data_IF_462916382984
#
_entry.id   IF_462916382984
#
_cell.length_a   1.000
_cell.length_b   1.000
_cell.length_c   1.000
_cell.angle_alpha   90.00
_cell.angle_beta   90.00
_cell.angle_gamma   90.00
#
_symmetry.space_group_name_H-M   'P 1'
#
loop_
_entity.id
_entity.type
_entity.pdbx_description
1 polymer ?
#
# COMPACT_ATOMS: atom_id res chain seq x y z
N UNK A 1 6.12 18.41 -23.60
CA UNK A 1 5.09 18.10 -23.13
C UNK A 1 4.42 17.49 -22.05
N UNK A 2 4.60 18.15 -20.67
CA UNK A 2 4.25 17.32 -19.25
C UNK A 2 2.98 16.90 -18.82
N UNK A 3 2.79 14.93 -18.69
CA UNK A 3 1.69 14.60 -18.50
C UNK A 3 1.89 15.12 -17.20
N UNK A 4 1.43 15.89 -16.47
CA UNK A 4 0.54 16.22 -14.93
C UNK A 4 -0.62 15.21 -14.55
N UNK A 5 0.02 13.72 -14.12
CA UNK A 5 -1.16 13.14 -13.56
C UNK A 5 -1.59 13.34 -12.49
N UNK A 6 -2.71 13.79 -12.24
CA UNK A 6 -3.54 14.19 -10.99
C UNK A 6 -3.29 13.26 -10.03
N UNK A 7 -2.84 14.19 -8.99
CA UNK A 7 -2.17 13.63 -7.93
C UNK A 7 -3.66 12.58 -7.03
N UNK A 8 -3.65 11.99 -6.57
CA UNK A 8 -4.07 11.09 -5.63
C UNK A 8 -4.67 11.31 -4.26
N UNK A 9 -5.61 12.97 -4.76
CA UNK A 9 -6.12 13.18 -3.57
C UNK A 9 -7.86 13.43 -3.27
N UNK A 10 -7.94 12.82 -2.82
CA UNK A 10 -9.88 13.33 -2.48
C UNK A 10 -10.58 11.50 -2.64
N UNK A 11 -10.16 10.50 -2.60
CA UNK A 11 -11.41 9.40 -2.87
C UNK A 11 -10.75 8.27 -1.95
N UNK A 12 -12.13 7.68 -1.27
CA UNK A 12 -11.59 6.45 -0.17
C UNK A 12 -11.08 5.34 -1.42
N UNK A 13 -9.88 4.93 -0.96
CA UNK A 13 -9.24 3.75 -1.57
C UNK A 13 -9.28 2.33 -0.77
N UNK A 14 -8.99 1.25 -1.46
CA UNK A 14 -8.88 0.19 -0.55
C UNK A 14 -6.97 -0.07 -1.37
N UNK A 15 -5.94 -0.43 -0.20
CA UNK A 15 -5.03 -0.48 -1.07
C UNK A 15 -5.04 -2.16 -1.43
N UNK A 16 -4.75 -2.31 -2.79
CA UNK A 16 -5.36 -4.19 -3.20
C UNK A 16 -3.29 -4.73 -3.17
N UNK A 17 -2.66 -5.32 -2.33
CA UNK A 17 -1.71 -5.75 -2.79
C UNK A 17 -1.50 -6.39 -4.65
N UNK A 18 -0.38 -6.06 -4.85
CA UNK A 18 -0.12 -6.59 -6.45
C UNK A 18 0.09 -8.27 -6.32
N UNK A 19 0.35 -9.00 -5.69
CA UNK A 19 -0.21 -10.35 -5.84
C UNK A 19 -1.35 -11.05 -5.29
N UNK A 20 -1.95 -9.88 -5.34
CA UNK A 20 -4.16 -9.81 -5.12
C UNK A 20 -4.36 -9.52 -5.82
N UNK A 21 -3.98 -8.98 -7.08
CA UNK A 21 -4.33 -8.40 -8.44
C UNK A 21 -4.71 -9.58 -9.25
N UNK A 22 -5.44 -9.78 -9.94
CA UNK A 22 -5.57 -10.66 -10.85
C UNK A 22 -5.07 -10.55 -11.92
N UNK A 23 -3.54 -11.50 -12.03
CA UNK A 23 -2.96 -11.19 -13.52
C UNK A 23 -3.90 -11.58 -14.65
N UNK A 24 -4.40 -10.73 -15.64
CA UNK A 24 -5.02 -11.25 -17.25
C UNK A 24 -4.40 -12.38 -17.62
N UNK A 25 -4.70 -13.53 -17.95
CA UNK A 25 -4.41 -14.26 -18.85
C UNK A 25 -5.65 -14.21 -20.15
N UNK A 26 -5.02 -13.74 -20.96
CA UNK A 26 -5.96 -13.88 -22.12
C UNK A 26 -6.09 -15.61 -22.56
N UNK A 27 -7.66 -15.95 -22.35
CA UNK A 27 -7.76 -17.48 -23.41
C UNK A 27 -7.15 -18.96 -23.08
N UNK A 28 -8.67 -19.13 -22.23
CA UNK A 28 -8.05 -20.96 -22.41
C UNK A 28 -9.11 -21.19 -20.80
N UNK A 29 -10.57 -21.84 -21.37
CA UNK A 29 -11.73 -22.49 -21.08
C UNK A 29 -10.78 -23.43 -19.90
N UNK A 30 -10.99 -22.72 -18.74
CA UNK A 30 -10.79 -24.21 -17.54
C UNK A 30 -11.30 -23.51 -16.17
N UNK A 31 -12.63 -24.16 -15.75
CA UNK A 31 -12.89 -23.79 -14.14
C UNK A 31 -12.13 -23.52 -13.21
N UNK A 32 -12.03 -22.28 -12.49
CA UNK A 32 -11.32 -21.64 -12.21
C UNK A 32 -12.06 -22.55 -10.59
N UNK A 33 -11.41 -23.06 -9.85
CA UNK A 33 -11.84 -23.37 -8.49
C UNK A 33 -12.19 -21.86 -7.81
N UNK A 34 -13.67 -22.06 -7.26
CA UNK A 34 -13.69 -20.55 -6.57
C UNK A 34 -12.78 -20.12 -5.23
N UNK A 35 -11.54 -19.21 -5.44
CA UNK A 35 -10.53 -18.62 -4.78
C UNK A 35 -11.52 -18.59 -3.08
N UNK A 36 -10.62 -19.22 -2.25
CA UNK A 36 -11.26 -18.74 -1.12
C UNK A 36 -11.37 -17.15 -0.47
N UNK A 37 -12.62 -17.25 -0.01
CA UNK A 37 -13.27 -15.37 0.20
C UNK A 37 -12.00 -14.59 0.61
N UNK A 38 -11.10 -13.77 -0.35
CA UNK A 38 -10.01 -13.08 0.27
C UNK A 38 -10.74 -12.07 1.61
N UNK A 39 -9.62 -12.14 2.59
CA UNK A 39 -10.55 -11.41 3.24
C UNK A 39 -10.81 -10.06 2.91
N UNK A 40 -12.03 -9.73 3.73
CA UNK A 40 -12.68 -8.12 3.17
C UNK A 40 -11.83 -6.89 3.03
N UNK A 41 -11.30 -6.75 1.63
CA UNK A 41 -10.79 -5.46 2.03
C UNK A 41 -10.35 -4.61 3.00
N UNK A 42 -10.19 -4.16 3.62
CA UNK A 42 -10.45 -3.13 4.65
C UNK A 42 -10.19 -1.84 3.92
N UNK A 43 -11.19 -1.15 3.85
CA UNK A 43 -11.58 0.53 3.79
C UNK A 43 -10.47 1.18 4.10
N UNK A 44 -9.52 2.05 3.42
CA UNK A 44 -9.00 2.83 3.79
C UNK A 44 -8.82 4.31 2.92
N UNK A 45 -8.83 5.48 3.98
CA UNK A 45 -8.64 6.97 3.05
C UNK A 45 -7.10 6.96 3.02
N UNK A 46 -6.73 7.49 1.85
CA UNK A 46 -5.45 7.79 1.90
C UNK A 46 -5.22 9.82 1.89
N UNK A 47 -4.80 10.47 2.99
CA UNK A 47 -4.82 11.22 3.02
C UNK A 47 -3.43 12.22 2.40
N UNK A 48 -3.66 13.57 1.84
CA UNK A 48 -1.96 13.67 1.22
C UNK A 48 -1.87 15.03 2.36
N UNK A 49 -0.93 14.43 3.16
CA UNK A 49 0.10 15.52 3.87
C UNK A 49 0.63 16.57 3.57
N UNK A 50 1.79 16.46 2.64
CA UNK A 50 2.17 17.68 1.40
C UNK A 50 2.49 16.63 0.42
N UNK A 51 3.45 17.81 -0.78
CA UNK A 51 3.74 16.60 -1.72
C UNK A 51 4.74 15.38 -1.54
N UNK A 52 3.89 14.56 -2.50
CA UNK A 52 4.52 13.37 -1.98
C UNK A 52 4.78 12.32 -0.69
N UNK A 53 4.05 12.79 0.35
CA UNK A 53 3.97 12.19 1.37
C UNK A 53 2.29 11.96 1.96
N UNK A 54 2.00 10.72 2.26
CA UNK A 54 0.66 10.56 2.68
C UNK A 54 0.55 10.26 3.80
N UNK A 55 -0.58 9.90 4.37
CA UNK A 55 -0.99 8.76 5.82
C UNK A 55 -2.40 8.48 5.14
N UNK A 56 -2.01 7.03 5.95
CA UNK A 56 -3.05 6.28 5.67
C UNK A 56 -4.16 5.87 6.48
N UNK A 57 -5.26 5.72 6.76
CA UNK A 57 -6.30 5.42 7.64
C UNK A 57 -7.28 5.14 7.57
N UNK A 58 -7.65 4.22 8.85
CA UNK A 58 -8.87 3.23 8.45
C UNK A 58 -9.33 3.50 8.68
N UNK A 59 -11.03 3.80 7.97
CA UNK A 59 -12.23 3.93 8.26
C UNK A 59 -12.92 3.16 9.64
N UNK A 60 -13.20 2.07 9.27
CA UNK A 60 -13.85 2.10 10.14
C UNK A 60 -13.59 2.08 11.72
N UNK A 61 -12.19 2.13 11.84
CA UNK A 61 -11.64 2.46 13.48
C UNK A 61 -11.14 3.80 13.37
N UNK A 62 -11.27 4.45 12.44
CA UNK A 62 -10.41 5.84 12.55
C UNK A 62 -8.56 6.10 12.99
N UNK A 63 -8.06 4.80 13.11
CA UNK A 63 -7.03 4.89 13.19
C UNK A 63 -5.73 4.72 11.76
N UNK A 64 -4.81 5.63 12.11
CA UNK A 64 -3.90 5.52 11.13
C UNK A 64 -2.94 4.38 11.04
N UNK A 65 -2.55 3.76 9.83
CA UNK A 65 -1.02 3.08 9.56
C UNK A 65 -0.15 3.68 10.33
N UNK A 66 0.96 3.40 11.02
CA UNK A 66 2.01 3.62 11.53
C UNK A 66 3.21 2.64 11.63
N UNK A 67 4.53 2.47 11.36
CA UNK A 67 5.39 2.19 11.30
C UNK A 67 6.66 2.55 12.50
N UNK A 68 6.67 1.52 13.35
CA UNK A 68 7.90 1.67 14.06
C UNK A 68 9.35 1.89 13.38
N UNK A 69 10.42 1.88 14.79
CA UNK A 69 11.92 1.78 13.81
C UNK A 69 12.49 0.44 13.79
N UNK A 70 11.68 -0.63 14.15
CA UNK A 70 11.68 -1.65 13.99
C UNK A 70 11.47 -2.37 12.67
N UNK A 71 10.28 -1.10 12.05
CA UNK A 71 9.71 -1.44 10.78
C UNK A 71 8.40 -2.61 10.95
N UNK A 72 8.09 -2.60 12.40
CA UNK A 72 6.54 -3.20 12.33
C UNK A 72 5.37 -1.89 12.51
N UNK A 73 4.58 -2.62 11.50
CA UNK A 73 3.13 -2.08 11.50
C UNK A 73 2.39 -2.15 12.37
N UNK A 74 1.72 -0.74 12.78
CA UNK A 74 0.32 -1.12 13.77
C UNK A 74 -0.34 0.23 13.90
N UNK A 75 -1.58 0.21 14.14
CA UNK A 75 -2.42 1.76 14.21
C UNK A 75 -2.46 2.33 15.35
N UNK A 76 -2.21 3.38 14.99
CA UNK A 76 -2.62 4.68 15.86
C UNK A 76 -2.87 5.82 15.62
N UNK A 77 -3.22 6.87 16.40
CA UNK A 77 -3.43 7.89 16.08
C UNK A 77 -2.37 8.76 15.21
N UNK A 78 -2.97 9.80 14.72
CA UNK A 78 -1.89 10.60 13.74
C UNK A 78 -0.82 10.77 14.39
N UNK A 79 0.87 10.43 14.03
CA UNK A 79 1.96 11.06 14.55
C UNK A 79 2.97 10.75 13.70
N UNK A 80 4.22 11.56 13.49
CA UNK A 80 4.81 11.27 12.87
C UNK A 80 5.21 9.81 11.86
N UNK A 81 5.28 8.83 12.95
CA UNK A 81 5.15 7.61 12.16
C UNK A 81 4.49 6.98 11.41
N UNK A 82 3.23 8.03 11.18
CA UNK A 82 2.32 7.40 10.39
C UNK A 82 2.28 8.08 8.38
N UNK A 83 3.52 8.90 8.59
CA UNK A 83 3.62 9.69 7.23
C UNK A 83 4.51 8.19 6.47
N UNK A 84 4.39 8.47 4.77
CA UNK A 84 4.81 7.35 4.28
C UNK A 84 4.86 8.67 2.90
N UNK A 85 6.23 8.57 2.27
CA UNK A 85 6.53 9.01 0.71
C UNK A 85 6.08 7.99 -0.20
N UNK A 86 4.85 8.50 -0.92
CA UNK A 86 4.15 7.49 -2.06
C UNK A 86 4.85 8.12 -3.36
N UNK A 87 5.29 7.10 -4.40
CA UNK A 87 5.94 7.01 -5.25
C UNK A 87 5.01 6.12 -6.01
N UNK A 88 4.89 6.42 -7.77
CA UNK A 88 3.86 5.41 -8.37
C UNK A 88 5.57 5.24 -9.28
N UNK A 89 5.13 4.28 -9.58
CA UNK A 89 6.11 2.73 -9.82
C UNK A 89 6.53 2.67 -11.46
N UNK A 90 7.46 2.43 -12.20
CA UNK A 90 7.43 2.92 -13.58
C UNK A 90 6.16 1.77 -14.23
N UNK A 91 5.86 0.47 -13.05
CA UNK A 91 5.01 -0.75 -13.69
C UNK A 91 3.66 0.20 -13.23
N UNK A 92 3.14 1.24 -12.80
CA UNK A 92 1.89 1.85 -12.54
C UNK A 92 1.66 1.62 -11.21
N UNK A 93 2.32 0.61 -10.35
CA UNK A 93 1.99 0.61 -9.01
C UNK A 93 2.75 1.75 -7.69
N UNK A 94 2.08 1.87 -6.78
CA UNK A 94 1.69 2.60 -5.41
C UNK A 94 3.14 1.81 -4.45
N UNK A 95 3.99 2.46 -4.45
CA UNK A 95 5.34 2.63 -3.17
C UNK A 95 4.64 3.03 -2.17
N UNK A 96 4.96 2.55 -0.98
CA UNK A 96 4.64 3.58 0.41
C UNK A 96 6.10 3.65 1.08
N UNK A 97 6.94 4.32 0.95
CA UNK A 97 8.08 4.10 2.53
C UNK A 97 8.02 4.99 3.81
N UNK A 98 8.05 4.43 4.54
CA UNK A 98 8.55 5.46 6.28
C UNK A 98 8.60 6.38 5.36
N UNK A 99 8.82 7.54 5.59
CA UNK A 99 9.04 9.06 5.89
C UNK A 99 10.68 9.25 7.14
N UNK A 100 10.15 8.82 7.99
CA UNK A 100 10.92 8.76 8.91
C UNK A 100 12.14 7.43 9.35
N UNK A 101 11.59 5.73 8.96
CA UNK A 101 12.07 5.17 9.37
C UNK A 101 13.23 4.29 8.52
N UNK A 102 14.42 3.89 8.43
CA UNK A 102 14.74 3.34 7.42
C UNK A 102 16.15 2.17 8.42
N UNK A 103 16.33 1.07 7.19
CA UNK A 103 16.79 0.33 8.20
C UNK A 103 18.20 -0.07 7.28
N UNK A 104 19.34 0.36 8.16
CA UNK A 104 21.07 0.35 7.44
C UNK A 104 21.05 1.11 6.48
N UNK A 105 20.11 2.62 6.54
CA UNK A 105 20.38 3.88 5.45
C UNK A 105 19.13 3.51 4.41
N UNK A 106 18.54 2.13 4.43
CA UNK A 106 17.72 1.81 3.28
C UNK A 106 16.28 2.13 3.61
N UNK A 107 15.66 2.26 2.52
CA UNK A 107 13.78 3.07 3.09
C UNK A 107 13.49 1.40 3.51
N UNK A 108 12.56 1.69 4.15
CA UNK A 108 11.30 1.05 4.64
C UNK A 108 9.95 0.85 4.16
N UNK A 109 9.48 0.07 3.39
CA UNK A 109 8.17 0.05 2.61
C UNK A 109 7.42 -0.67 3.36
N UNK A 110 5.94 -0.19 3.21
CA UNK A 110 4.96 -1.24 3.46
C UNK A 110 4.83 -1.91 2.56
N UNK A 111 4.58 -3.60 3.40
CA UNK A 111 4.23 -4.85 2.47
C UNK A 111 3.94 -5.59 3.18
N UNK A 112 2.87 -6.15 2.19
CA UNK A 112 2.02 -7.52 2.68
C UNK A 112 2.86 -8.28 2.17
N UNK A 113 2.13 -9.88 2.79
CA UNK A 113 2.87 -10.80 2.34
C UNK A 113 1.64 -11.79 1.06
N UNK A 114 1.82 -13.06 0.61
CA UNK A 114 0.46 -13.46 -0.35
C UNK A 114 -0.69 -13.45 0.48
N UNK A 115 -0.45 -13.74 1.36
CA UNK A 115 -1.72 -14.29 2.56
C UNK A 115 -2.57 -13.04 3.55
N UNK A 116 -2.16 -11.41 2.57
CA UNK A 116 -2.37 -10.59 3.45
C UNK A 116 -1.82 -9.69 4.40
N UNK A 117 -1.18 -10.73 5.12
CA UNK A 117 -0.36 -9.95 6.32
C UNK A 117 0.45 -9.23 6.37
N UNK A 118 0.49 -8.42 6.75
CA UNK A 118 1.77 -7.48 7.02
C UNK A 118 3.23 -8.11 7.31
N UNK A 119 4.51 -7.71 6.51
CA UNK A 119 5.96 -7.74 6.82
C UNK A 119 6.71 -6.64 7.25
N UNK A 120 7.45 -7.21 7.63
CA UNK A 120 8.73 -6.02 9.21
C UNK A 120 9.09 -5.12 7.52
N UNK A 121 9.66 -3.67 7.71
CA UNK A 121 10.36 -2.87 6.89
C UNK A 121 11.15 -3.29 6.47
N UNK A 122 12.34 -3.43 7.65
CA UNK A 122 13.29 -3.79 7.80
C UNK A 122 14.02 -4.75 6.33
N UNK A 123 12.97 -5.94 6.08
CA UNK A 123 13.14 -6.95 5.05
C UNK A 123 12.56 -6.38 3.96
N UNK A 124 12.19 -5.32 3.33
CA UNK A 124 11.28 -5.10 2.09
C UNK A 124 12.48 -4.21 1.25
N UNK A 125 12.25 -4.43 -0.32
CA UNK A 125 13.08 -3.89 -0.49
C UNK A 125 11.83 -3.17 -2.16
N UNK A 126 12.43 -2.05 -2.20
CA UNK A 126 10.91 -1.36 -3.37
C UNK A 126 10.81 -2.18 -4.73
N UNK A 127 11.97 -3.31 -5.36
CA UNK A 127 11.64 -3.59 -6.11
C UNK A 127 10.89 -4.90 -6.32
N UNK A 128 10.36 -5.79 -5.40
CA UNK A 128 9.82 -6.79 -4.66
C UNK A 128 8.29 -6.15 -4.49
N UNK A 129 7.56 -6.67 -5.25
CA UNK A 129 6.24 -6.86 -5.88
C UNK A 129 5.31 -6.69 -4.32
N UNK A 130 5.74 -7.56 -3.21
CA UNK A 130 5.41 -7.10 -1.96
C UNK A 130 4.98 -5.46 -1.28
N UNK A 131 5.86 -4.58 -2.10
CA UNK A 131 5.96 -3.22 -1.53
C UNK A 131 4.66 -2.90 -2.86
N UNK A 132 4.59 -3.65 -3.67
CA UNK A 132 3.58 -2.84 -4.58
C UNK A 132 1.89 -2.80 -4.58
N UNK A 133 1.50 -1.66 -4.17
CA UNK A 133 0.09 -1.46 -4.41
C UNK A 133 -0.46 -0.62 -5.00
N UNK A 134 -2.01 -1.24 -5.77
CA UNK A 134 -2.95 -0.62 -6.20
C UNK A 134 -3.77 -0.01 -5.56
N UNK A 135 -4.36 1.63 -5.71
CA UNK A 135 -5.12 2.08 -4.58
C UNK A 135 -6.21 1.96 -5.94
N UNK A 136 -7.42 1.27 -4.90
CA UNK A 136 -8.84 0.90 -5.67
C UNK A 136 -10.04 1.92 -5.24
N UNK A 137 -10.24 2.97 -5.85
CA UNK A 137 -11.71 3.65 -5.75
C UNK A 137 -12.66 2.35 -5.12
N UNK A 138 -13.16 3.21 -4.17
CA UNK A 138 -14.21 2.24 -3.37
C UNK A 138 -15.49 3.02 -4.18
N UNK A 139 -16.26 2.41 -5.01
CA UNK A 139 -17.63 3.00 -5.37
C UNK A 139 -19.03 2.70 -4.47
#
# INVERSE_FOLDING_TARGET
MGIKGKPCWMMGFSLQHAALAPHHPSIGTASIPPSPPAPAPGIVEIRSVRVGVVAIRAVHTGFYLAMNKQGQLYGSEFSPNCKFTERIEENGYNTYASLRWRHRGRPMFLSLNSKGRPRRGGKTRRQHLSTHFLPMLVS
#
